data_IF_247785624898
#
_entry.id   IF_247785624898
#
_cell.length_a   1.000
_cell.length_b   1.000
_cell.length_c   1.000
_cell.angle_alpha   90.00
_cell.angle_beta   90.00
_cell.angle_gamma   90.00
#
_symmetry.space_group_name_H-M   'P 1'
#
loop_
_entity.id
_entity.type
_entity.pdbx_description
1 polymer ?
#
# COMPACT_ATOMS: atom_id res chain seq x y z
N UNK A 1 10.45 7.59 -7.36
CA UNK A 1 10.91 6.16 -6.84
C UNK A 1 9.54 5.30 -6.28
N UNK A 2 9.02 4.40 -5.94
CA UNK A 2 7.91 3.36 -5.38
C UNK A 2 8.61 2.47 -4.88
N UNK A 3 7.80 2.21 -3.55
CA UNK A 3 8.18 1.28 -3.02
C UNK A 3 6.85 0.07 -2.98
N UNK A 4 6.37 -1.25 -3.47
CA UNK A 4 5.49 -1.91 -3.61
C UNK A 4 5.78 -3.37 -3.21
N UNK A 5 4.72 -3.45 -2.30
CA UNK A 5 4.75 -5.30 -1.68
C UNK A 5 3.02 -5.76 -2.63
N UNK A 6 3.66 -6.86 -3.19
CA UNK A 6 2.57 -7.34 -3.74
C UNK A 6 2.35 -8.85 -3.03
N UNK A 7 1.12 -8.80 -3.02
CA UNK A 7 0.36 -10.37 -2.30
C UNK A 7 -0.20 -10.95 -2.66
N UNK A 8 -0.34 -12.15 -3.57
CA UNK A 8 -0.85 -13.28 -4.40
C UNK A 8 -1.17 -14.02 -3.23
N UNK A 9 -2.05 -14.18 -2.56
CA UNK A 9 -2.92 -14.89 -1.20
C UNK A 9 -4.17 -15.16 -2.13
N UNK A 10 -4.36 -17.13 -2.14
CA UNK A 10 -5.88 -17.28 -2.11
C UNK A 10 -6.69 -17.31 -1.29
N UNK A 11 -6.22 -16.70 -0.21
CA UNK A 11 -7.42 -16.34 0.95
C UNK A 11 -6.65 -15.14 1.92
N UNK A 12 -7.63 -14.41 2.30
CA UNK A 12 -7.67 -13.27 2.94
C UNK A 12 -6.77 -13.57 4.35
N UNK A 13 -6.92 -14.69 5.00
CA UNK A 13 -6.78 -14.68 6.71
C UNK A 13 -5.18 -14.21 6.99
N UNK A 14 -4.01 -14.10 6.08
CA UNK A 14 -2.95 -13.91 6.69
C UNK A 14 -2.63 -11.86 6.26
N UNK A 15 -3.83 -11.44 5.29
CA UNK A 15 -3.44 -10.50 4.36
C UNK A 15 -3.66 -9.02 5.43
N UNK A 16 -4.35 -9.24 6.45
CA UNK A 16 -4.26 -8.05 7.48
C UNK A 16 -2.85 -7.30 7.94
N UNK A 17 -2.15 -8.91 8.35
CA UNK A 17 -1.07 -8.69 9.29
C UNK A 17 0.15 -8.09 8.65
N UNK A 18 -0.16 -8.78 7.43
CA UNK A 18 0.90 -8.46 6.42
C UNK A 18 0.75 -7.27 6.33
N UNK A 19 -0.46 -6.64 5.93
CA UNK A 19 -0.98 -5.16 5.82
C UNK A 19 -0.10 -4.09 6.76
N UNK A 20 -0.43 -4.25 7.78
CA UNK A 20 -0.08 -3.78 9.43
C UNK A 20 1.25 -3.78 8.91
N UNK A 21 2.18 -4.86 8.95
CA UNK A 21 3.73 -4.93 9.01
C UNK A 21 4.40 -3.98 7.55
N UNK A 22 3.67 -3.99 6.65
CA UNK A 22 4.21 -3.12 5.65
C UNK A 22 3.47 -1.47 5.87
N UNK A 23 2.62 -1.14 6.47
CA UNK A 23 2.61 0.06 7.31
C UNK A 23 3.73 0.73 7.84
N UNK A 24 4.03 -0.35 8.87
CA UNK A 24 5.58 -0.04 10.05
C UNK A 24 6.99 0.08 9.28
N UNK A 25 6.58 -0.43 7.75
CA UNK A 25 7.92 -0.50 7.12
C UNK A 25 7.62 0.79 6.22
N UNK A 26 6.78 1.07 5.82
CA UNK A 26 6.88 2.51 5.16
C UNK A 26 7.34 2.90 6.09
N UNK A 27 6.71 3.63 7.41
CA UNK A 27 7.19 4.73 8.22
C UNK A 27 8.78 4.66 8.06
N UNK A 28 9.07 3.14 9.08
CA UNK A 28 10.53 2.68 8.49
C UNK A 28 11.31 4.17 7.48
N UNK A 29 10.83 3.68 6.26
CA UNK A 29 11.63 3.62 5.02
C UNK A 29 11.89 5.09 4.93
N UNK A 30 10.59 5.88 5.03
CA UNK A 30 10.18 7.00 5.34
C UNK A 30 11.02 8.16 6.13
N UNK A 31 11.37 7.68 7.62
CA UNK A 31 12.36 8.54 8.08
C UNK A 31 14.05 7.97 7.80
N UNK A 32 13.93 6.70 7.23
CA UNK A 32 15.23 6.56 6.74
C UNK A 32 15.76 7.22 5.37
N UNK A 33 14.89 7.87 4.68
CA UNK A 33 15.25 8.04 3.52
C UNK A 33 13.75 8.89 2.42
N UNK A 34 13.35 9.76 3.00
CA UNK A 34 12.22 10.65 2.36
C UNK A 34 11.96 10.63 0.80
N UNK A 35 13.19 11.23 0.50
CA UNK A 35 13.39 11.46 -0.85
C UNK A 35 12.97 10.41 -2.13
N UNK A 36 13.01 9.09 -1.55
CA UNK A 36 13.04 7.78 -2.35
C UNK A 36 11.71 7.30 -1.89
N UNK A 37 10.58 7.64 -1.73
CA UNK A 37 9.60 7.75 -0.69
C UNK A 37 8.19 8.32 -1.81
N UNK A 38 7.99 8.33 -2.97
CA UNK A 38 6.97 9.06 -3.53
C UNK A 38 5.65 8.63 -3.29
N UNK A 39 5.51 7.23 -3.43
CA UNK A 39 4.52 6.26 -3.18
C UNK A 39 4.75 4.75 -2.70
N UNK A 40 4.08 4.54 -2.21
CA UNK A 40 3.82 3.49 -1.02
C UNK A 40 3.00 2.35 -1.71
N UNK A 41 3.15 1.34 -2.34
CA UNK A 41 2.00 0.63 -3.47
C UNK A 41 1.79 -0.93 -2.44
N UNK A 42 0.31 -1.30 -1.63
CA UNK A 42 -0.51 -2.79 -1.58
C UNK A 42 -1.13 -3.21 -2.54
N UNK A 43 -0.60 -4.37 -3.05
CA UNK A 43 -0.87 -4.81 -4.06
C UNK A 43 -1.53 -6.27 -4.00
N UNK A 44 -2.73 -6.77 -4.03
CA UNK A 44 -3.35 -8.18 -3.49
C UNK A 44 -4.56 -8.01 -4.27
N UNK A 45 -4.86 -9.40 -4.47
CA UNK A 45 -6.00 -10.43 -5.31
C UNK A 45 -6.94 -10.61 -4.34
N UNK A 46 -7.25 -10.27 -2.55
CA UNK A 46 -8.24 -10.99 -1.77
C UNK A 46 -8.26 -9.62 -1.00
N UNK A 47 -9.67 -8.91 -1.16
CA UNK A 47 -10.16 -8.28 -0.41
C UNK A 47 -9.90 -8.41 1.03
N UNK A 48 -9.40 -7.48 1.87
CA UNK A 48 -8.97 -7.65 3.24
C UNK A 48 -9.58 -6.66 4.19
N UNK A 49 -9.68 -6.16 5.13
CA UNK A 49 -10.10 -5.01 6.43
C UNK A 49 -11.17 -4.46 5.83
N UNK A 50 -12.33 -5.22 5.13
CA UNK A 50 -13.54 -4.89 5.02
C UNK A 50 -13.96 -4.04 5.73
N UNK A 51 -14.35 -4.62 7.14
CA UNK A 51 -14.65 -3.79 7.98
C UNK A 51 -14.28 -2.43 8.26
N UNK A 52 -12.71 -2.00 8.16
CA UNK A 52 -12.15 -1.08 8.25
C UNK A 52 -11.93 0.01 7.18
N UNK A 53 -12.62 -0.22 5.83
CA UNK A 53 -11.68 -0.02 4.68
C UNK A 53 -11.52 0.92 4.56
N UNK A 54 -12.28 1.92 4.70
CA UNK A 54 -12.60 3.58 4.91
C UNK A 54 -10.97 3.71 5.81
N UNK A 55 -10.58 3.28 6.38
CA UNK A 55 -9.76 3.78 7.52
C UNK A 55 -8.44 3.49 7.11
N UNK A 56 -8.28 2.34 5.81
CA UNK A 56 -7.11 1.66 6.34
C UNK A 56 -5.65 2.33 5.56
N UNK A 57 -6.05 3.84 4.80
CA UNK A 57 -5.01 4.38 4.12
C UNK A 57 -4.67 6.22 5.07
N UNK A 58 -4.87 5.68 6.64
CA UNK A 58 -4.92 7.04 7.16
C UNK A 58 -4.05 6.98 7.92
N UNK A 59 -3.62 8.05 8.80
CA UNK A 59 -2.19 8.18 9.18
C UNK A 59 -2.66 7.61 10.96
N UNK A 60 -4.01 7.40 11.45
CA UNK A 60 -4.02 6.46 12.66
C UNK A 60 -3.67 5.28 12.64
N UNK A 61 -4.19 4.26 10.92
CA UNK A 61 -3.76 3.11 10.80
C UNK A 61 -2.50 2.83 11.03
N UNK A 62 -2.09 3.94 10.04
CA UNK A 62 -0.14 3.97 9.99
C UNK A 62 0.27 3.93 11.60
N UNK A 63 -0.19 5.01 12.24
CA UNK A 63 0.34 5.00 13.93
C UNK A 63 0.29 3.64 14.94
N UNK A 64 -1.29 2.83 14.31
CA UNK A 64 -1.57 1.33 15.01
C UNK A 64 -0.33 0.49 14.39
N UNK A 65 -0.42 0.66 13.53
CA UNK A 65 0.64 -0.29 12.81
C UNK A 65 1.79 -0.75 13.21
N UNK A 66 2.52 1.05 13.42
CA UNK A 66 3.76 1.06 14.40
C UNK A 66 4.09 0.58 15.18
N UNK A 67 2.80 1.43 16.12
CA UNK A 67 2.94 0.89 17.57
C UNK A 67 2.82 -0.53 17.68
N UNK A 68 2.23 -1.00 17.23
CA UNK A 68 1.79 -3.05 17.04
C UNK A 68 3.20 -3.47 17.15
N UNK A 69 3.80 -2.91 15.76
CA UNK A 69 5.16 -3.37 15.46
C UNK A 69 6.37 -2.53 16.33
N UNK A 70 6.16 -2.13 17.13
CA UNK A 70 7.58 -1.06 17.92
C UNK A 70 8.37 -1.71 18.13
N UNK A 71 8.90 -3.26 18.96
CA UNK A 71 9.71 -3.73 18.82
C UNK A 71 11.01 -4.02 17.84
N UNK A 72 10.00 -3.93 16.18
CA UNK A 72 11.00 -4.14 15.52
C UNK A 72 11.18 -2.37 14.76
N UNK A 73 10.46 -1.21 15.19
CA UNK A 73 10.35 0.12 14.79
C UNK A 73 11.32 0.96 16.00
N UNK A 74 11.03 0.53 17.05
CA UNK A 74 12.03 1.40 17.92
C UNK A 74 12.66 0.24 18.66
N UNK A 75 12.99 -0.81 18.79
CA UNK A 75 13.69 -2.00 20.07
C UNK A 75 12.72 -1.64 21.42
N UNK A 76 11.33 -1.29 21.37
CA UNK A 76 10.48 -1.15 22.87
C UNK A 76 9.58 -1.90 22.97
N UNK A 77 9.22 -2.67 24.16
CA UNK A 77 8.34 -3.32 24.62
C UNK A 77 7.57 -3.19 25.17
N UNK A 78 6.89 -1.75 26.06
CA UNK A 78 5.85 -1.25 25.94
C UNK A 78 5.21 -0.17 24.99
N UNK A 79 4.20 -0.65 25.11
CA UNK A 79 3.16 0.29 24.47
C UNK A 79 2.95 1.68 24.41
N UNK A 80 3.07 2.18 25.45
CA UNK A 80 3.36 3.46 26.03
C UNK A 80 4.84 4.57 25.49
N UNK A 81 5.24 3.46 25.49
CA UNK A 81 7.00 4.04 25.18
C UNK A 81 6.84 4.55 23.63
N UNK A 82 6.57 3.54 23.17
CA UNK A 82 6.21 3.75 21.29
C UNK A 82 5.29 4.74 20.85
N UNK A 83 4.19 4.77 21.78
CA UNK A 83 2.95 5.95 21.67
C UNK A 83 3.84 7.18 22.26
N UNK A 84 4.93 7.41 22.97
CA UNK A 84 5.54 8.58 23.14
C UNK A 84 6.73 9.05 21.67
N UNK A 85 7.31 7.86 21.54
CA UNK A 85 8.15 8.04 20.21
C UNK A 85 7.57 8.07 18.41
N UNK A 86 6.60 7.99 18.42
CA UNK A 86 5.93 7.71 17.44
C UNK A 86 5.68 9.30 16.50
N UNK A 87 6.19 9.66 15.63
CA UNK A 87 6.26 10.90 14.87
C UNK A 87 4.58 10.78 14.09
N UNK A 88 3.43 11.17 14.45
CA UNK A 88 2.53 11.53 13.91
C UNK A 88 2.47 12.48 12.47
N UNK A 89 3.46 13.48 12.35
CA UNK A 89 3.42 14.17 11.30
C UNK A 89 4.22 13.46 9.99
N UNK A 90 4.84 12.32 10.26
CA UNK A 90 5.72 11.18 9.37
C UNK A 90 4.42 10.13 9.19
N UNK A 91 3.77 9.84 10.51
CA UNK A 91 2.73 9.39 9.80
C UNK A 91 1.53 9.92 8.87
N UNK A 92 0.82 10.80 8.94
CA UNK A 92 0.24 11.40 7.67
C UNK A 92 1.41 11.89 6.33
N UNK A 93 2.16 11.80 6.23
CA UNK A 93 3.50 11.82 5.18
C UNK A 93 3.18 10.42 4.35
N UNK A 94 3.06 8.84 4.84
CA UNK A 94 2.99 7.87 4.66
C UNK A 94 1.70 7.90 4.32
N UNK A 95 0.75 7.82 4.96
CA UNK A 95 -0.89 7.88 4.43
C UNK A 95 -1.24 8.72 3.39
N UNK A 96 -0.47 9.94 3.15
CA UNK A 96 -0.56 11.09 1.94
C UNK A 96 -0.01 9.46 0.34
N UNK A 97 0.87 8.77 0.93
CA UNK A 97 1.40 8.29 -0.58
C UNK A 97 0.94 6.93 -0.40
N UNK A 98 -0.04 6.32 0.57
CA UNK A 98 -0.47 4.67 0.42
C UNK A 98 -1.21 4.89 -0.50
N UNK A 99 -1.38 3.57 -1.62
CA UNK A 99 -2.35 3.28 -2.43
C UNK A 99 -2.57 1.88 -2.66
N UNK A 100 -3.71 1.49 -2.06
CA UNK A 100 -4.33 0.08 -2.17
C UNK A 100 -4.62 -0.42 -3.54
N UNK A 101 -4.47 -1.05 -3.72
CA UNK A 101 -4.97 -2.21 -5.46
C UNK A 101 -5.28 -3.56 -5.22
N UNK A 102 -7.01 -3.23 -5.08
CA UNK A 102 -7.17 -5.07 -5.08
C UNK A 102 -7.51 -5.42 -6.61
N UNK A 103 -6.68 -6.48 -6.69
CA UNK A 103 -6.84 -7.03 -8.40
C UNK A 103 -7.66 -8.42 -8.34
N UNK A 104 -8.68 -8.41 -9.24
CA UNK A 104 -8.74 -9.64 -9.27
C UNK A 104 -8.55 -10.87 -10.44
N UNK A 105 -8.36 -11.93 -10.51
CA UNK A 105 -8.03 -12.76 -12.01
C UNK A 105 -8.62 -12.72 -13.06
N UNK A 106 -9.72 -11.86 -12.91
CA UNK A 106 -10.52 -11.67 -14.05
C UNK A 106 -10.12 -10.28 -14.41
N UNK A 107 -9.72 -9.46 -14.28
CA UNK A 107 -9.15 -8.23 -14.67
C UNK A 107 -8.04 -8.52 -15.41
N UNK A 108 -7.27 -9.73 -14.92
CA UNK A 108 -5.89 -10.13 -15.74
C UNK A 108 -6.11 -10.69 -17.23
N UNK A 109 -7.17 -11.29 -16.92
CA UNK A 109 -7.72 -11.46 -17.98
C UNK A 109 -8.60 -10.82 -19.48
N UNK A 110 -8.90 -9.79 -18.81
CA UNK A 110 -9.51 -8.63 -19.62
C UNK A 110 -8.66 -7.80 -20.11
N UNK A 111 -7.43 -8.32 -20.89
CA UNK A 111 -6.80 -7.84 -21.49
C UNK A 111 -7.14 -7.95 -22.97
N UNK A 112 -7.45 -6.29 -24.07
CA UNK A 112 -7.26 -5.95 -25.10
C UNK A 112 -6.57 -6.73 -26.49
N UNK A 113 -7.22 -8.04 -27.43
CA UNK A 113 -6.89 -8.55 -28.15
C UNK A 113 -5.54 -7.40 -28.76
N UNK A 114 -4.51 -8.37 -29.26
CA UNK A 114 -3.68 -7.61 -30.48
C UNK A 114 -4.57 -7.10 -31.26
N UNK A 115 -5.46 -7.34 -32.19
CA UNK A 115 -6.54 -7.57 -33.05
C UNK A 115 -7.50 -6.04 -32.46
N UNK A 116 -7.64 -6.11 -31.54
CA UNK A 116 -8.54 -4.93 -30.69
C UNK A 116 -7.93 -3.51 -30.70
N UNK A 117 -6.72 -4.32 -30.34
CA UNK A 117 -5.73 -3.18 -30.17
C UNK A 117 -5.22 -2.06 -31.24
N UNK A 118 -4.34 -2.62 -32.17
CA UNK A 118 -4.67 -2.44 -33.69
C UNK A 118 -5.77 -1.62 -33.93
N UNK A 119 -7.13 -1.78 -33.88
CA UNK A 119 -7.93 -0.57 -33.78
C UNK A 119 -8.12 0.40 -33.47
N UNK A 120 -7.94 0.35 -31.83
CA UNK A 120 -7.15 1.86 -31.13
C UNK A 120 -5.93 2.50 -31.45
N UNK A 121 -5.25 1.74 -31.95
CA UNK A 121 -3.72 2.81 -31.99
C UNK A 121 -4.11 3.57 -33.46
N UNK A 122 -5.05 2.91 -34.29
CA UNK A 122 -5.19 3.21 -35.53
C UNK A 122 -6.33 4.16 -35.26
N UNK A 123 -6.78 4.35 -34.93
CA UNK A 123 -7.89 5.69 -34.50
C UNK A 123 -7.25 6.47 -33.80
N UNK A 124 -6.40 6.55 -33.08
CA UNK A 124 -5.84 7.63 -32.01
C UNK A 124 -4.52 8.12 -33.30
N UNK A 125 -4.08 7.02 -34.18
CA UNK A 125 -3.00 8.23 -34.68
C UNK A 125 -3.33 8.55 -36.00
N UNK A 126 -5.03 8.42 -36.71
CA UNK A 126 -5.64 9.09 -37.62
C UNK A 126 -6.24 10.46 -36.76
N UNK A 127 -6.41 10.46 -35.66
CA UNK A 127 -7.21 11.48 -35.29
C UNK A 127 -5.99 12.58 -34.83
N UNK A 128 -5.12 12.60 -34.48
CA UNK A 128 -3.63 13.49 -34.50
C UNK A 128 -2.94 13.88 -35.46
N UNK A 129 -3.39 13.26 -36.14
CA UNK A 129 -2.91 13.60 -37.79
C UNK A 129 -3.91 14.79 -38.47
#
# INVERSE_FOLDING_TARGET
MFFAESKNYAKASDLPTHYEKYLAQCYVAYLDKPGYCDHFMWIAWSPHGTTTWDTLLTAEAVQAAVVRHRKNVFGVELVKDAESLVDFTTCKEVAMRLWMIILSERQEKLVISPEHRGVIEKYEITKAG
#
